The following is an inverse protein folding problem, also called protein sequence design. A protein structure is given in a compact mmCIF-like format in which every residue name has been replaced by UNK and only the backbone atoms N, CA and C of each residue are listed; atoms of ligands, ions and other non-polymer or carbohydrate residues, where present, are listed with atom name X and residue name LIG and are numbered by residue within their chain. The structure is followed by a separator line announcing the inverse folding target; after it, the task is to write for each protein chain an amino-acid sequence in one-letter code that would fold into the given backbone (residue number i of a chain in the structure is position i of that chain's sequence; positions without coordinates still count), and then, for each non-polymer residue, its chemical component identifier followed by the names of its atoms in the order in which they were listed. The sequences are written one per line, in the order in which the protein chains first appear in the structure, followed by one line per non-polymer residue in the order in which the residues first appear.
data_IF_550168235762
#
_entry.id   IF_550168235762
#
_cell.length_a   1.000
_cell.length_b   1.000
_cell.length_c   1.000
_cell.angle_alpha   90.00
_cell.angle_beta   90.00
_cell.angle_gamma   90.00
#
_symmetry.space_group_name_H-M   'P 1'
#
loop_
_entity.id
_entity.type
_entity.pdbx_description
1 polymer ?
#
# COMPACT_ATOMS: atom_id res chain seq x y z
N UNK A 1 24.77 20.94 -19.44
CA UNK A 1 24.13 19.48 -18.75
C UNK A 1 23.11 19.22 -19.46
N UNK A 2 22.72 17.85 -19.61
CA UNK A 2 21.80 17.75 -20.42
C UNK A 2 20.49 16.65 -19.45
N UNK A 3 19.56 16.87 -19.30
CA UNK A 3 18.49 16.48 -18.96
C UNK A 3 18.30 14.64 -19.41
N UNK A 4 18.90 14.98 -20.65
CA UNK A 4 18.73 13.26 -21.17
C UNK A 4 20.12 12.65 -20.24
N UNK A 5 20.91 13.28 -19.44
CA UNK A 5 21.90 12.47 -18.05
C UNK A 5 21.13 12.09 -17.65
N UNK A 6 20.20 12.98 -16.79
CA UNK A 6 19.27 13.08 -15.69
C UNK A 6 18.16 12.02 -15.67
N UNK A 7 17.81 11.48 -17.16
CA UNK A 7 16.72 10.83 -17.76
C UNK A 7 17.31 9.10 -17.54
N UNK A 8 18.95 9.16 -17.78
CA UNK A 8 19.20 7.90 -17.66
C UNK A 8 19.95 7.60 -16.45
N UNK A 9 20.23 8.88 -15.47
CA UNK A 9 20.28 8.43 -13.83
C UNK A 9 18.83 7.99 -13.79
N UNK A 10 17.75 8.56 -14.13
CA UNK A 10 16.37 7.76 -13.88
C UNK A 10 16.42 6.49 -14.07
N UNK A 11 17.03 5.89 -14.87
CA UNK A 11 16.94 4.55 -15.41
C UNK A 11 16.31 3.46 -13.55
N UNK A 12 15.34 3.09 -14.37
CA UNK A 12 14.88 2.19 -13.04
C UNK A 12 15.68 0.79 -12.48
N UNK A 13 15.55 1.45 -10.77
CA UNK A 13 16.76 0.35 -9.78
C UNK A 13 15.97 -0.87 -9.68
N UNK A 14 16.38 -1.90 -10.48
CA UNK A 14 15.10 -3.23 -10.31
C UNK A 14 15.61 -3.70 -8.86
N UNK A 15 16.49 -3.49 -8.34
CA UNK A 15 16.85 -4.09 -6.97
C UNK A 15 15.75 -3.28 -6.36
N UNK A 16 15.15 -2.30 -6.00
CA UNK A 16 14.51 -1.09 -5.29
C UNK A 16 13.29 -1.76 -5.91
N UNK A 17 12.85 -1.92 -7.20
CA UNK A 17 11.82 -2.53 -7.38
C UNK A 17 11.34 -3.65 -6.95
N UNK A 18 12.29 -4.68 -7.11
CA UNK A 18 11.77 -6.07 -6.48
C UNK A 18 11.77 -5.80 -4.98
N UNK A 19 12.45 -4.84 -4.09
CA UNK A 19 11.99 -4.84 -2.92
C UNK A 19 10.75 -4.05 -2.45
N UNK A 20 10.37 -3.49 -3.06
CA UNK A 20 8.86 -2.75 -2.95
C UNK A 20 7.96 -3.77 -3.38
N UNK A 21 8.17 -4.57 -4.12
CA UNK A 21 7.09 -5.48 -4.32
C UNK A 21 6.77 -6.32 -3.81
N UNK A 22 8.09 -6.75 -2.88
CA UNK A 22 8.05 -7.84 -2.00
C UNK A 22 7.39 -7.36 -0.52
N UNK A 23 7.62 -5.71 -0.38
CA UNK A 23 6.86 -5.46 0.89
C UNK A 23 5.51 -5.16 0.65
N UNK A 24 4.83 -4.48 -0.95
CA UNK A 24 3.94 -4.50 -1.42
C UNK A 24 2.58 -6.36 -1.09
N UNK A 25 3.67 -6.80 -1.28
CA UNK A 25 2.92 -8.50 -0.85
C UNK A 25 2.66 -8.80 0.74
N UNK A 26 4.08 -7.98 1.45
CA UNK A 26 4.05 -8.63 3.12
C UNK A 26 2.62 -7.65 3.49
N UNK A 27 2.82 -6.41 3.09
CA UNK A 27 1.11 -5.94 3.21
C UNK A 27 -0.08 -6.09 2.90
N UNK A 28 0.09 -7.04 1.88
CA UNK A 28 -1.53 -7.98 1.43
C UNK A 28 -1.52 -9.00 2.38
N UNK A 29 -0.23 -9.97 2.47
CA UNK A 29 -0.88 -10.96 3.48
C UNK A 29 -0.66 -10.82 4.90
N UNK A 30 -0.03 -9.00 5.49
CA UNK A 30 -0.02 -9.26 7.04
C UNK A 30 -1.80 -8.56 7.23
N UNK A 31 -2.43 -8.33 6.34
CA UNK A 31 -3.65 -7.70 6.29
C UNK A 31 -4.61 -8.66 6.11
N UNK A 32 -4.48 -10.09 5.17
CA UNK A 32 -5.03 -11.08 5.12
C UNK A 32 -4.89 -11.84 6.47
N UNK A 33 -3.87 -11.99 7.41
CA UNK A 33 -3.50 -12.72 8.12
C UNK A 33 -3.78 -12.09 9.57
N UNK A 34 -4.10 -10.78 9.56
CA UNK A 34 -4.54 -9.96 10.61
C UNK A 34 -3.31 -9.94 11.82
N UNK A 35 -1.88 -9.93 11.23
CA UNK A 35 -0.70 -9.90 11.50
C UNK A 35 -0.17 -8.99 12.34
N UNK A 36 -0.58 -8.29 13.36
CA UNK A 36 -0.34 -7.37 14.44
C UNK A 36 1.09 -6.80 13.70
N UNK A 37 2.23 -7.80 14.60
CA UNK A 37 3.75 -7.12 14.34
C UNK A 37 4.25 -6.90 13.32
N UNK A 38 3.56 -7.88 11.81
CA UNK A 38 3.83 -7.59 10.68
C UNK A 38 3.47 -5.83 10.39
N UNK A 39 2.31 -5.94 10.81
CA UNK A 39 1.74 -4.76 10.18
C UNK A 39 2.56 -3.70 11.15
N UNK A 40 2.53 -3.88 12.42
CA UNK A 40 3.63 -2.83 13.15
C UNK A 40 4.98 -2.30 12.18
N UNK A 41 5.57 -3.75 11.93
CA UNK A 41 6.75 -3.32 11.19
C UNK A 41 6.69 -2.61 9.85
N UNK A 42 5.47 -3.29 8.97
CA UNK A 42 5.27 -2.38 7.67
C UNK A 42 4.64 -0.76 7.53
N UNK A 43 4.09 -0.60 8.36
CA UNK A 43 3.24 1.12 8.69
C UNK A 43 4.07 1.97 9.12
N UNK A 44 4.30 2.49 8.72
CA UNK A 44 5.35 3.89 8.87
C UNK A 44 4.74 4.59 10.15
N UNK A 45 5.13 4.92 11.39
CA UNK A 45 4.46 5.88 12.42
C UNK A 45 3.52 6.74 12.30
N UNK A 46 3.93 7.74 10.81
CA UNK A 46 3.19 8.50 10.35
C UNK A 46 2.33 8.10 9.32
N UNK A 47 2.11 7.19 9.28
CA UNK A 47 0.88 6.62 8.39
C UNK A 47 -0.22 6.98 8.05
N UNK A 48 -0.78 7.59 6.73
CA UNK A 48 -2.03 8.16 6.96
C UNK A 48 -2.49 7.91 5.93
N UNK A 49 -3.91 7.92 6.11
CA UNK A 49 -5.32 7.53 4.75
C UNK A 49 -5.81 8.88 4.04
N UNK A 50 -5.37 8.72 3.02
CA UNK A 50 -5.93 9.24 2.36
C UNK A 50 -7.20 9.59 1.57
N UNK A 51 -7.98 8.06 1.75
CA UNK A 51 -9.36 7.68 1.51
C UNK A 51 -9.13 6.35 1.21
N UNK A 52 -10.17 5.15 1.84
CA UNK A 52 -11.55 5.92 2.55
C UNK A 52 -11.50 6.25 4.21
N UNK A 53 -10.68 5.94 4.79
CA UNK A 53 -10.51 5.57 6.37
C UNK A 53 -9.55 7.03 6.76
N UNK A 54 -10.03 8.47 6.39
CA UNK A 54 -9.55 9.59 6.70
C UNK A 54 -9.76 9.94 8.11
N UNK A 55 -8.07 10.69 8.63
CA UNK A 55 -8.66 10.94 9.89
C UNK A 55 -8.12 9.35 11.10
N UNK A 56 -8.15 8.21 10.35
CA UNK A 56 -6.90 7.26 11.12
C UNK A 56 -5.39 7.31 11.10
N UNK A 57 -5.53 6.93 12.08
CA UNK A 57 -3.80 6.80 12.27
C UNK A 57 -3.59 5.23 12.03
N UNK A 58 -1.81 4.84 12.12
CA UNK A 58 -1.54 3.94 12.02
C UNK A 58 -2.17 2.69 13.51
N UNK A 59 -2.04 3.26 14.62
CA UNK A 59 -2.86 2.23 15.73
C UNK A 59 -4.05 2.39 15.69
N UNK A 60 -4.94 3.38 15.33
CA UNK A 60 -6.19 2.87 15.04
C UNK A 60 -6.91 1.62 14.02
N UNK A 61 -5.70 1.55 12.91
CA UNK A 61 -6.09 0.86 12.06
C UNK A 61 -5.71 -0.75 11.85
N UNK A 62 -4.49 -0.74 12.54
CA UNK A 62 -4.17 -1.50 13.61
C UNK A 62 -4.53 -2.37 13.95
N UNK A 63 -5.59 -1.83 15.19
CA UNK A 63 -6.70 -1.83 16.04
C UNK A 63 -7.86 -2.99 15.46
N UNK A 64 -8.32 -2.08 14.01
CA UNK A 64 -9.60 -2.18 13.69
C UNK A 64 -9.08 -3.76 12.88
N UNK A 65 -8.15 -3.65 12.40
CA UNK A 65 -7.52 -5.00 11.68
C UNK A 65 -7.99 -6.30 12.44
N UNK A 66 -7.35 -6.32 13.57
CA UNK A 66 -7.20 -7.33 14.86
C UNK A 66 -8.12 -7.89 15.25
N UNK A 67 -9.17 -6.53 15.63
CA UNK A 67 -10.50 -6.84 15.94
C UNK A 67 -11.69 -7.20 15.34
N UNK A 68 -10.87 -7.44 13.87
CA UNK A 68 -11.83 -7.66 13.09
C UNK A 68 -12.64 -6.97 12.43
N UNK A 69 -12.56 -5.52 12.49
CA UNK A 69 -13.35 -4.25 12.30
C UNK A 69 -13.35 -4.27 10.72
N UNK A 70 -11.84 -4.24 10.55
CA UNK A 70 -11.47 -4.10 8.95
C UNK A 70 -10.67 -5.45 8.72
N UNK A 71 -11.63 -6.03 7.68
CA UNK A 71 -11.23 -8.13 7.53
C UNK A 71 -10.99 -7.65 5.83
N UNK A 72 -9.73 -7.71 5.84
CA UNK A 72 -9.04 -7.97 4.54
C UNK A 72 -8.85 -8.94 3.62
N UNK A 73 -9.77 -10.00 3.27
CA UNK A 73 -9.67 -11.23 2.85
C UNK A 73 -8.94 -11.29 1.70
N UNK A 74 -8.76 -10.85 0.66
CA UNK A 74 -7.82 -10.46 -0.10
C UNK A 74 -7.77 -9.76 -1.09
N UNK A 75 -6.61 -9.47 -1.52
CA UNK A 75 -5.79 -8.17 -2.26
C UNK A 75 -5.38 -9.28 -3.80
N UNK A 76 -6.43 -9.22 -4.90
CA UNK A 76 -5.62 -9.48 -5.77
C UNK A 76 -5.67 -8.44 -7.04
N UNK A 77 -4.10 -8.16 -7.62
CA UNK A 77 -3.70 -7.13 -8.18
C UNK A 77 -4.08 -7.11 -9.69
N UNK A 78 -4.79 -6.80 -10.80
CA UNK A 78 -5.41 -6.78 -11.82
C UNK A 78 -4.29 -6.00 -13.08
N UNK A 79 -3.75 -4.96 -12.49
CA UNK A 79 -2.21 -4.28 -12.98
C UNK A 79 -2.01 -3.96 -11.82
N UNK A 80 -0.69 -3.55 -12.09
CA UNK A 80 0.42 -2.86 -10.85
C UNK A 80 2.00 -2.31 -11.48
N UNK A 81 1.51 -0.96 -11.32
CA UNK A 81 3.18 -0.36 -11.56
C UNK A 81 4.34 -0.18 -10.07
N UNK A 82 4.98 -0.12 -10.22
CA UNK A 82 6.10 -0.05 -9.62
C UNK A 82 7.24 1.20 -9.54
N UNK A 83 6.97 2.21 -9.15
CA UNK A 83 7.89 3.92 -9.35
C UNK A 83 8.94 3.53 -8.41
N UNK A 84 10.17 3.57 -8.62
CA UNK A 84 10.82 4.09 -7.16
C UNK A 84 11.72 5.51 -7.57
N UNK A 85 11.67 6.17 -6.40
CA UNK A 85 12.53 7.71 -6.42
C UNK A 85 13.01 7.93 -5.27
N UNK A 86 14.56 7.45 -5.71
CA UNK A 86 15.33 7.30 -4.30
C UNK A 86 14.69 6.48 -3.25
N UNK A 87 14.15 7.63 -2.32
CA UNK A 87 13.98 6.81 -1.13
C UNK A 87 12.08 6.63 -0.81
N UNK A 88 11.62 7.14 -1.88
CA UNK A 88 9.74 7.19 -1.80
C UNK A 88 9.79 6.34 -3.26
N UNK A 89 8.89 5.46 -2.60
CA UNK A 89 8.40 3.87 -3.85
C UNK A 89 6.67 4.26 -3.88
N UNK A 90 6.28 3.81 -4.98
CA UNK A 90 4.69 4.50 -5.68
C UNK A 90 4.67 2.81 -6.31
N UNK A 91 3.16 2.44 -5.63
CA UNK A 91 2.83 1.05 -5.89
C UNK A 91 1.48 1.36 -6.52
N UNK A 92 1.34 1.43 -7.96
CA UNK A 92 -0.45 1.71 -8.40
C UNK A 92 -1.01 0.87 -8.94
N UNK A 93 -2.03 1.02 -9.15
CA UNK A 93 -2.67 0.13 -10.19
C UNK A 93 -4.36 0.05 -10.03
N UNK A 94 -4.89 -1.26 -10.25
CA UNK A 94 -6.29 -1.49 -9.83
C UNK A 94 -6.19 -2.76 -9.51
N UNK A 95 -7.22 -3.54 -8.39
CA UNK A 95 -7.10 -4.69 -7.47
C UNK A 95 -8.53 -5.31 -7.51
N UNK A 96 -8.65 -6.34 -6.85
CA UNK A 96 -9.89 -6.68 -6.99
C UNK A 96 -9.56 -6.90 -5.34
N UNK A 97 -10.71 -6.83 -4.81
CA UNK A 97 -10.05 -6.61 -2.71
C UNK A 97 -11.79 -7.13 -2.47
N UNK A 98 -11.52 -8.25 -1.47
CA UNK A 98 -12.44 -8.41 -1.14
C UNK A 98 -12.32 -8.27 0.80
N UNK A 99 -13.30 -7.46 0.92
CA UNK A 99 -13.05 -6.82 2.24
C UNK A 99 -14.06 -6.27 2.85
N UNK A 100 -14.03 -6.15 4.01
CA UNK A 100 -15.60 -5.69 5.13
C UNK A 100 -14.80 -4.57 5.87
N UNK A 101 -15.98 -3.58 6.43
CA UNK A 101 -15.43 -2.94 7.22
C UNK A 101 -17.24 -3.03 8.51
N UNK A 102 -16.55 -3.38 9.44
CA UNK A 102 -17.97 -3.68 10.34
C UNK A 102 -18.43 -4.98 9.79
N UNK A 103 -20.00 -4.36 9.27
CA UNK A 103 -20.84 -5.32 8.24
C UNK A 103 -21.03 -5.23 7.14
N UNK A 104 -20.50 -4.25 6.86
CA UNK A 104 -20.67 -3.73 5.45
C UNK A 104 -19.54 -4.28 4.40
N UNK A 105 -20.18 -5.12 3.82
CA UNK A 105 -19.39 -6.06 2.32
C UNK A 105 -18.66 -4.87 1.74
N UNK A 106 -17.45 -4.63 1.84
CA UNK A 106 -16.86 -3.24 0.72
C UNK A 106 -16.25 -3.73 -0.41
N UNK A 107 -16.19 -4.97 -0.82
CA UNK A 107 -16.11 -5.88 -1.74
C UNK A 107 -15.98 -5.69 -3.33
N UNK A 108 -14.93 -5.27 -4.07
CA UNK A 108 -15.33 -4.96 -5.30
C UNK A 108 -14.15 -4.70 -6.22
N UNK A 109 -13.67 -4.09 -7.19
CA UNK A 109 -12.57 -3.68 -7.82
C UNK A 109 -12.04 -1.79 -7.61
N UNK A 110 -11.02 -1.88 -7.39
CA UNK A 110 -10.76 -0.49 -6.81
C UNK A 110 -9.14 -0.15 -7.99
N UNK A 111 -9.12 1.02 -7.84
CA UNK A 111 -8.09 2.03 -8.47
C UNK A 111 -7.55 2.02 -6.92
N UNK A 112 -6.02 2.09 -6.75
CA UNK A 112 -5.17 2.65 -5.47
C UNK A 112 -4.07 3.00 -5.94
N UNK A 113 -3.56 3.74 -4.92
CA UNK A 113 -1.74 4.12 -4.97
C UNK A 113 -1.61 4.04 -3.57
N UNK A 114 -0.53 3.91 -3.46
CA UNK A 114 0.02 3.49 -1.85
C UNK A 114 1.29 4.15 -2.05
N UNK A 115 1.81 4.81 -1.34
CA UNK A 115 3.01 5.31 -1.14
C UNK A 115 3.94 4.66 -0.27
N UNK A 116 5.49 4.52 -0.45
CA UNK A 116 6.04 4.18 0.39
C UNK A 116 7.11 4.84 0.62
N UNK A 117 7.93 4.25 1.89
CA UNK A 117 9.27 5.44 2.10
C UNK A 117 10.64 4.50 2.49
N UNK A 118 11.37 4.51 2.11
CA UNK A 118 12.63 3.74 2.68
C UNK A 118 13.58 4.37 3.80
N UNK A 119 13.49 3.86 4.64
CA UNK A 119 14.13 4.38 6.39
C UNK A 119 14.57 2.89 6.77
N UNK A 120 16.20 3.69 7.13
CA UNK A 120 17.08 2.37 7.74
C UNK A 120 16.79 1.11 7.36
N UNK A 121 16.88 1.08 5.57
CA UNK A 121 16.44 0.06 4.91
C UNK A 121 15.79 -0.86 3.95
N UNK A 122 14.57 0.04 5.09
CA UNK A 122 13.12 -0.78 4.98
C UNK A 122 11.95 0.03 4.33
N UNK A 123 11.27 -0.42 3.33
CA UNK A 123 10.17 0.37 2.92
C UNK A 123 9.03 -0.41 3.89
N UNK A 124 8.49 1.28 4.11
CA UNK A 124 7.46 1.14 4.86
C UNK A 124 5.91 2.09 4.52
N UNK A 125 5.16 1.23 4.46
CA UNK A 125 3.97 2.59 3.54
C UNK A 125 3.28 3.29 4.60
N UNK A 126 3.41 4.93 3.84
CA UNK A 126 2.87 5.82 4.87
C UNK A 126 1.85 6.69 4.09
N UNK A 127 1.06 6.11 3.00
CA UNK A 127 0.17 6.62 2.93
C UNK A 127 -0.88 5.68 1.63
N UNK A 128 -2.12 5.45 1.61
CA UNK A 128 -3.20 4.70 0.73
C UNK A 128 -3.96 5.37 0.61
N UNK A 129 -4.39 5.16 -0.80
CA UNK A 129 -6.07 6.27 -1.53
C UNK A 129 -6.71 4.45 -2.60
N UNK A 130 -7.35 4.60 -2.05
CA UNK A 130 -8.54 3.51 -2.87
C UNK A 130 -9.84 4.49 -3.52
N UNK A 131 -9.78 3.79 -4.82
CA UNK A 131 -10.88 4.62 -5.45
C UNK A 131 -11.59 3.77 -6.31
N UNK A 132 -12.89 3.48 -5.96
CA UNK A 132 -14.07 2.69 -6.33
C UNK A 132 -14.27 2.92 -8.31
N UNK A 133 -13.76 2.74 -9.20
CA UNK A 133 -13.92 2.80 -10.45
C UNK A 133 -15.15 3.36 -11.26
N UNK A 134 -16.08 1.74 -10.47
CA UNK A 134 -16.98 1.23 -10.90
C UNK A 134 -18.20 2.55 -10.16
N UNK A 135 -18.28 2.66 -9.43
CA UNK A 135 -18.77 3.95 -8.47
C UNK A 135 -19.42 5.32 -9.46
N UNK A 136 -20.47 5.24 -9.30
CA UNK A 136 -21.71 6.56 -10.27
C UNK A 136 -21.66 7.50 -9.28
#
# INVERSE_FOLDING_TARGET
MDSRDEDRQAAPDYQAEHELRRANDEWANALAQRDKAALECIMADDFTFAYPFEGDDKGQFINDVVAGVVRVESLEPRDTTVRVFGGTGLVFGSETANWHYGDRDLSGHYRFVRVYTKRQGLWQIVSLHLCSPTHR
#
